data_IF_087303722055
#
_entry.id   IF_087303722055
#
_cell.length_a   1.000
_cell.length_b   1.000
_cell.length_c   1.000
_cell.angle_alpha   90.00
_cell.angle_beta   90.00
_cell.angle_gamma   90.00
#
_symmetry.space_group_name_H-M   'P 1'
#
loop_
_entity.id
_entity.type
_entity.pdbx_description
1 polymer ?
#
# COMPACT_ATOMS: atom_id res chain seq x y z
N UNK A 1 6.80 5.62 24.44
CA UNK A 1 7.07 4.81 22.93
C UNK A 1 6.21 4.32 21.85
N UNK A 2 4.60 4.94 21.65
CA UNK A 2 4.12 4.77 20.88
C UNK A 2 4.28 5.63 19.57
N UNK A 3 4.48 7.07 19.86
CA UNK A 3 4.45 7.89 18.76
C UNK A 3 5.93 7.63 17.77
N UNK A 4 6.70 6.97 18.76
CA UNK A 4 7.95 6.69 17.67
C UNK A 4 7.59 5.44 16.50
N UNK A 5 6.48 4.77 16.68
CA UNK A 5 6.14 3.50 15.95
C UNK A 5 5.08 3.79 15.12
N UNK A 6 3.95 4.87 15.41
CA UNK A 6 3.00 5.56 14.50
C UNK A 6 4.01 6.07 13.50
N UNK A 7 4.89 6.85 14.10
CA UNK A 7 5.91 7.76 12.51
C UNK A 7 6.61 6.87 11.73
N UNK A 8 7.12 5.79 12.30
CA UNK A 8 7.50 4.78 11.24
C UNK A 8 6.68 4.39 10.39
N UNK A 9 5.44 3.68 10.89
CA UNK A 9 4.46 3.04 10.04
C UNK A 9 3.93 4.52 9.08
N UNK A 10 4.15 5.98 9.31
CA UNK A 10 3.28 6.57 8.23
C UNK A 10 4.40 6.95 7.42
N UNK A 11 5.81 6.89 7.32
CA UNK A 11 7.16 6.91 6.80
C UNK A 11 6.75 5.65 5.76
N UNK A 12 6.71 4.62 6.33
CA UNK A 12 6.96 3.11 5.50
C UNK A 12 5.63 3.24 4.71
N UNK A 13 4.11 3.95 4.98
CA UNK A 13 2.90 3.64 4.16
C UNK A 13 3.15 4.62 3.51
N UNK A 14 3.75 5.61 3.20
CA UNK A 14 4.27 6.62 2.05
C UNK A 14 5.17 5.93 0.98
N UNK A 15 6.20 5.37 1.30
CA UNK A 15 7.14 4.86 0.93
C UNK A 15 6.38 3.73 -0.18
N UNK A 16 5.54 2.87 1.24
CA UNK A 16 4.54 2.23 0.27
C UNK A 16 3.86 2.55 -1.19
N UNK A 17 3.18 3.64 -0.88
CA UNK A 17 2.57 4.44 -1.80
C UNK A 17 3.10 4.88 -3.26
N UNK A 18 4.08 5.30 -2.74
CA UNK A 18 5.95 6.06 -3.95
C UNK A 18 5.69 4.77 -5.07
N UNK A 19 6.06 3.47 -4.01
CA UNK A 19 6.39 2.35 -4.85
C UNK A 19 5.41 1.81 -5.74
N UNK A 20 3.93 1.66 -4.72
CA UNK A 20 2.78 0.91 -6.01
C UNK A 20 2.74 2.05 -7.01
N UNK A 21 3.11 3.86 -6.87
CA UNK A 21 2.92 4.31 -8.18
C UNK A 21 3.70 4.24 -8.71
N UNK A 22 5.35 3.97 -8.84
CA UNK A 22 6.48 4.27 -9.71
C UNK A 22 5.96 2.43 -10.40
N UNK A 23 5.55 1.23 -9.57
CA UNK A 23 5.24 0.02 -10.39
C UNK A 23 3.95 -0.38 -11.13
N UNK A 24 2.74 0.95 -11.13
CA UNK A 24 1.50 1.25 -11.44
C UNK A 24 2.07 1.87 -13.24
N UNK A 25 3.11 3.02 -13.39
CA UNK A 25 3.56 3.53 -14.01
C UNK A 25 4.82 2.58 -14.71
N UNK A 26 5.22 1.71 -14.53
CA UNK A 26 6.16 0.96 -14.75
C UNK A 26 5.11 -0.85 -15.67
N UNK A 27 4.30 -0.86 -15.39
CA UNK A 27 2.97 -1.79 -16.06
C UNK A 27 2.75 -0.80 -17.07
N UNK A 28 1.99 0.32 -17.03
CA UNK A 28 1.64 1.00 -18.07
C UNK A 28 2.71 1.21 -19.48
N UNK A 29 3.79 1.37 -19.25
CA UNK A 29 4.94 1.07 -20.08
C UNK A 29 4.79 -0.32 -20.58
N UNK A 30 4.85 -1.30 -19.73
CA UNK A 30 5.04 -2.62 -20.48
C UNK A 30 3.55 -2.74 -21.61
N UNK A 31 2.25 -2.43 -20.92
CA UNK A 31 1.34 -2.52 -21.89
C UNK A 31 1.22 -1.88 -23.08
N UNK A 32 2.45 -0.49 -23.02
CA UNK A 32 2.63 0.10 -24.41
C UNK A 32 3.77 -0.61 -25.20
N UNK A 33 4.07 -1.58 -24.72
CA UNK A 33 5.21 -2.26 -25.90
C UNK A 33 6.44 -2.62 -25.25
N UNK A 34 6.59 -1.56 -24.44
CA UNK A 34 8.60 -1.30 -24.01
C UNK A 34 8.84 -2.62 -23.04
N UNK A 35 10.44 -2.59 -23.15
CA UNK A 35 10.73 -3.80 -22.23
C UNK A 35 11.14 -3.40 -21.06
N UNK A 36 10.68 -3.62 -19.90
CA UNK A 36 11.04 -3.12 -18.69
C UNK A 36 11.23 -4.32 -18.14
N UNK A 37 12.49 -4.23 -17.84
CA UNK A 37 13.18 -5.13 -17.07
C UNK A 37 13.13 -5.30 -15.51
N UNK A 38 13.33 -3.85 -14.69
CA UNK A 38 13.21 -3.42 -13.70
C UNK A 38 12.09 -4.00 -13.16
N UNK A 39 10.61 -3.86 -13.29
CA UNK A 39 9.74 -3.66 -13.40
C UNK A 39 9.26 -4.90 -12.38
N UNK A 40 9.94 -6.12 -12.39
CA UNK A 40 9.68 -7.59 -11.45
C UNK A 40 10.49 -7.02 -10.21
N UNK A 41 11.68 -6.17 -10.18
CA UNK A 41 12.31 -6.28 -8.91
C UNK A 41 11.37 -5.16 -8.30
N UNK A 42 11.25 -4.23 -8.71
CA UNK A 42 10.38 -3.01 -8.24
C UNK A 42 8.72 -3.81 -7.44
N UNK A 43 8.39 -4.67 -8.11
CA UNK A 43 7.19 -5.27 -7.69
C UNK A 43 7.52 -5.97 -6.47
N UNK A 44 8.38 -7.03 -6.39
CA UNK A 44 8.96 -7.67 -5.09
C UNK A 44 9.04 -6.46 -3.78
N UNK A 45 10.38 -5.69 -4.11
CA UNK A 45 10.01 -4.26 -2.94
C UNK A 45 8.99 -3.80 -2.61
N UNK A 46 8.12 -3.29 -3.37
CA UNK A 46 6.57 -3.02 -3.20
C UNK A 46 6.00 -3.56 -2.57
N UNK A 47 5.81 -5.15 -2.51
CA UNK A 47 4.88 -6.14 -2.33
C UNK A 47 6.30 -6.53 -0.48
N UNK A 48 6.74 -6.58 -0.07
CA UNK A 48 7.82 -6.71 0.66
C UNK A 48 7.79 -5.30 1.66
N UNK A 49 7.87 -4.08 1.07
CA UNK A 49 7.39 -2.32 1.98
C UNK A 49 5.76 -3.05 2.25
N UNK A 50 5.03 -3.55 2.08
CA UNK A 50 3.31 -3.61 1.95
C UNK A 50 3.64 -4.51 3.04
N UNK A 51 4.24 -5.54 3.32
CA UNK A 51 4.26 -6.68 4.39
C UNK A 51 4.82 -6.03 5.63
N UNK A 52 6.20 -5.21 5.22
CA UNK A 52 6.51 -4.88 6.49
C UNK A 52 5.69 -3.50 7.25
N UNK A 53 4.46 -3.28 6.57
CA UNK A 53 3.45 -1.81 6.67
C UNK A 53 2.85 -2.65 7.77
N UNK A 54 2.49 -3.98 6.90
CA UNK A 54 1.14 -4.76 8.13
C UNK A 54 1.91 -5.09 9.20
N UNK A 55 3.08 -5.37 9.17
CA UNK A 55 3.71 -5.66 10.00
C UNK A 55 3.34 -5.07 11.44
N UNK A 56 4.12 -3.21 11.18
CA UNK A 56 4.09 -2.22 11.83
C UNK A 56 2.44 -2.00 12.17
N UNK A 57 1.41 -1.89 11.69
CA UNK A 57 0.16 -1.94 11.99
C UNK A 57 -0.40 -3.08 12.64
N UNK A 58 -0.10 -3.94 12.86
CA UNK A 58 -0.37 -4.87 14.01
C UNK A 58 0.11 -4.79 14.96
N UNK A 59 1.51 -4.79 15.30
CA UNK A 59 2.26 -3.99 16.40
C UNK A 59 1.53 -2.94 16.78
N UNK A 60 0.79 -1.94 16.25
CA UNK A 60 0.69 -0.57 16.97
C UNK A 60 -0.64 -1.22 17.12
N UNK A 61 -1.68 -2.21 16.95
CA UNK A 61 -3.19 -2.13 16.78
C UNK A 61 -3.11 -3.34 18.17
N UNK A 62 -2.12 -4.32 18.35
CA UNK A 62 -1.67 -4.94 19.08
C UNK A 62 -1.23 -4.12 21.06
N UNK A 63 -0.48 -2.90 20.46
CA UNK A 63 -0.30 -1.86 21.10
C UNK A 63 -1.19 -0.96 21.86
N UNK A 64 -2.72 -1.10 21.82
CA UNK A 64 -3.64 -0.29 21.61
C UNK A 64 -4.50 0.35 20.58
N UNK A 65 -3.59 0.92 19.35
CA UNK A 65 -3.42 1.82 19.05
C UNK A 65 -4.80 1.53 17.98
N UNK A 66 -5.73 2.28 17.42
CA UNK A 66 -6.47 2.43 16.78
C UNK A 66 -6.50 3.12 15.79
N UNK A 67 -7.30 2.79 14.44
CA UNK A 67 -7.64 3.66 13.81
C UNK A 67 -9.07 3.38 13.01
N UNK A 68 -9.48 4.04 12.21
CA UNK A 68 -10.64 3.71 11.60
C UNK A 68 -11.22 2.45 10.95
N UNK A 69 -12.11 2.09 10.80
CA UNK A 69 -12.65 0.75 10.14
C UNK A 69 -12.30 0.68 9.13
N UNK A 70 -12.67 1.56 8.08
CA UNK A 70 -12.19 2.03 6.87
C UNK A 70 -10.60 1.64 6.14
N UNK A 71 -9.95 2.64 7.38
CA UNK A 71 -8.29 2.33 6.96
C UNK A 71 -8.06 0.77 6.64
N UNK A 72 -8.41 0.11 7.85
CA UNK A 72 -8.40 -1.93 7.87
C UNK A 72 -8.77 -2.18 6.54
N UNK A 73 -10.16 -1.83 6.22
CA UNK A 73 -10.87 -2.53 5.24
C UNK A 73 -9.82 -2.53 3.82
N UNK A 74 -9.66 -0.92 3.83
CA UNK A 74 -9.09 -0.54 2.54
C UNK A 74 -7.41 -1.62 2.58
N UNK A 75 -7.05 -1.96 3.38
CA UNK A 75 -5.83 -2.32 3.56
C UNK A 75 -6.11 -3.49 3.55
N UNK A 76 -7.18 -4.57 4.00
CA UNK A 76 -7.46 -6.04 3.88
C UNK A 76 -7.63 -6.00 1.93
N UNK A 77 -8.41 -5.03 1.73
CA UNK A 77 -8.52 -5.33 0.04
C UNK A 77 -7.13 -5.04 -0.83
N UNK A 78 -6.08 -4.09 -0.64
CA UNK A 78 -4.53 -4.09 -0.87
C UNK A 78 -4.11 -4.89 -1.10
N UNK A 79 -3.98 -6.31 0.29
CA UNK A 79 -3.23 -7.33 0.16
C UNK A 79 -4.15 -8.35 -0.73
N UNK A 80 -5.13 -8.52 -1.60
CA UNK A 80 -5.44 -9.39 -2.04
C UNK A 80 -5.45 -8.61 -3.53
N UNK A 81 -5.18 -7.45 -3.65
CA UNK A 81 -4.70 -7.22 -5.11
C UNK A 81 -3.38 -7.41 -6.03
N UNK A 82 -2.57 -7.20 -4.53
CA UNK A 82 -1.21 -7.73 -4.47
C UNK A 82 -1.28 -9.23 -4.83
N UNK A 83 -2.27 -10.20 -4.22
CA UNK A 83 -2.61 -11.24 -4.24
C UNK A 83 -2.20 -11.73 -5.62
N UNK A 84 -3.75 -10.86 -6.36
CA UNK A 84 -3.82 -10.69 -7.85
C UNK A 84 -3.01 -10.65 -9.11
N UNK A 85 -1.62 -9.43 -8.18
CA UNK A 85 -0.37 -9.19 -9.00
C UNK A 85 0.09 -10.69 -9.02
N UNK A 86 0.84 -10.73 -8.04
CA UNK A 86 1.62 -11.73 -8.15
C UNK A 86 1.18 -13.44 -8.55
N UNK A 87 -0.09 -13.73 -8.15
CA UNK A 87 -0.67 -15.12 -8.85
C UNK A 87 -1.43 -14.80 -10.27
N UNK A 88 -2.77 -14.01 -10.14
CA UNK A 88 -3.18 -14.70 -11.22
C UNK A 88 -2.89 -13.42 -12.43
N UNK A 89 -1.87 -12.38 -12.28
CA UNK A 89 -0.86 -11.62 -13.41
C UNK A 89 -0.12 -12.83 -14.31
N UNK A 90 0.75 -13.63 -13.37
CA UNK A 90 1.96 -14.70 -13.91
C UNK A 90 0.75 -16.02 -14.50
N UNK A 91 -0.32 -16.21 -14.29
CA UNK A 91 -0.93 -17.21 -14.90
C UNK A 91 -1.22 -16.95 -16.61
N UNK A 92 -1.36 -15.49 -17.08
CA UNK A 92 -1.29 -15.66 -18.61
C UNK A 92 -0.59 -16.00 -18.94
N UNK A 93 -1.08 -16.13 -20.30
CA UNK A 93 -0.23 -17.28 -21.64
C UNK A 93 0.58 -15.91 -22.16
N UNK A 94 0.50 -14.57 -22.45
CA UNK A 94 1.00 -13.52 -23.46
C UNK A 94 1.53 -12.53 -22.48
N UNK A 95 2.93 -11.96 -22.50
CA UNK A 95 3.46 -11.18 -21.91
C UNK A 95 2.35 -10.39 -21.75
N UNK A 96 1.63 -9.55 -23.17
CA UNK A 96 1.01 -8.62 -22.88
C UNK A 96 -0.24 -8.63 -21.99
N UNK A 97 -0.89 -10.06 -22.30
CA UNK A 97 -2.16 -10.25 -21.09
C UNK A 97 -1.86 -10.24 -19.68
N UNK A 98 -0.05 -10.89 -19.42
CA UNK A 98 0.70 -10.46 -17.77
C UNK A 98 0.75 -9.39 -17.72
N UNK A 99 1.28 -8.27 -18.42
CA UNK A 99 1.47 -6.62 -18.40
C UNK A 99 -0.34 -5.91 -17.67
N UNK A 100 -1.25 -6.47 -18.65
CA UNK A 100 -2.21 -5.78 -18.51
C UNK A 100 -2.82 -6.22 -17.35
N UNK A 101 -2.92 -7.30 -16.95
CA UNK A 101 -3.58 -7.85 -15.75
C UNK A 101 -2.74 -7.21 -14.45
N UNK A 102 -1.20 -7.30 -14.21
CA UNK A 102 -0.44 -6.60 -13.46
C UNK A 102 -0.65 -4.96 -13.35
N UNK A 103 -0.94 -4.49 -14.29
CA UNK A 103 -1.80 -3.08 -14.52
C UNK A 103 -2.41 -2.97 -13.34
N UNK A 104 -3.86 -3.89 -14.43
CA UNK A 104 -4.99 -3.68 -13.36
C UNK A 104 -4.97 -3.54 -12.13
N UNK A 105 -4.12 -4.82 -11.58
CA UNK A 105 -3.94 -4.94 -10.16
C UNK A 105 -3.31 -3.98 -9.71
N UNK A 106 -1.92 -3.58 -10.12
CA UNK A 106 -1.43 -2.45 -9.36
C UNK A 106 -2.16 -1.04 -9.30
N UNK A 107 -2.31 -0.75 -10.19
CA UNK A 107 -3.48 0.72 -10.04
C UNK A 107 -4.48 0.35 -8.86
N UNK A 108 -5.18 -0.50 -8.97
CA UNK A 108 -6.00 -0.91 -7.95
C UNK A 108 -5.12 -0.74 -6.07
N UNK A 109 -4.25 -1.54 -5.83
CA UNK A 109 -3.47 -1.50 -5.31
C UNK A 109 -3.10 0.05 -4.91
N UNK A 110 -2.04 0.61 -5.62
CA UNK A 110 -2.22 2.35 -5.86
C UNK A 110 -3.30 3.13 -5.23
N UNK A 111 -4.63 2.68 -5.58
CA UNK A 111 -5.74 3.40 -5.17
C UNK A 111 -6.00 3.16 -3.65
N UNK A 112 -5.87 2.06 -3.38
CA UNK A 112 -6.25 1.11 -2.07
C UNK A 112 -5.52 1.63 -1.16
N UNK A 113 -4.09 1.33 -1.09
CA UNK A 113 -3.09 1.99 -0.17
C UNK A 113 -2.95 3.26 -0.12
N UNK A 114 -3.09 4.45 -1.01
CA UNK A 114 -3.24 5.88 -0.97
C UNK A 114 -4.66 6.61 -0.23
N UNK A 115 -5.86 6.00 -0.25
CA UNK A 115 -6.79 5.95 0.39
C UNK A 115 -6.40 5.50 1.93
N UNK A 116 -5.82 4.19 2.11
CA UNK A 116 -5.47 3.78 3.09
C UNK A 116 -4.65 4.54 4.31
N UNK A 117 -3.71 5.13 3.59
CA UNK A 117 -2.72 6.27 4.08
C UNK A 117 -3.71 7.44 4.28
N UNK A 118 -4.08 8.08 3.48
CA UNK A 118 -5.13 9.78 3.61
C UNK A 118 -6.04 9.08 4.60
N UNK A 119 -6.60 8.24 5.03
CA UNK A 119 -7.17 7.84 6.08
C UNK A 119 -6.71 7.86 7.08
N UNK A 120 -6.00 6.93 7.51
CA UNK A 120 -4.98 6.84 8.55
C UNK A 120 -4.66 8.05 9.02
N UNK A 121 -4.13 8.88 8.29
CA UNK A 121 -3.57 10.13 8.42
C UNK A 121 -4.00 11.17 9.10
N UNK A 122 -5.48 11.17 8.06
CA UNK A 122 -6.56 12.30 8.61
C UNK A 122 -7.03 11.85 10.31
N UNK A 123 -7.41 10.67 10.54
CA UNK A 123 -7.75 9.90 12.10
C UNK A 123 -6.67 10.68 13.23
N UNK A 124 -5.39 10.24 12.85
CA UNK A 124 -4.43 10.59 13.33
C UNK A 124 -4.45 11.68 14.13
N UNK A 125 -4.55 12.64 12.79
CA UNK A 125 -4.74 14.08 13.49
C UNK A 125 -5.96 14.89 13.91
N UNK A 126 -7.29 14.13 13.77
CA UNK A 126 -7.97 14.58 14.66
C UNK A 126 -7.94 13.93 15.86
N UNK A 127 -7.41 12.97 16.44
CA UNK A 127 -7.63 12.43 17.70
C UNK A 127 -6.37 13.15 18.27
N UNK A 128 -5.43 13.86 17.96
CA UNK A 128 -4.28 15.11 18.38
C UNK A 128 -5.48 15.98 18.53
N UNK A 129 -5.76 16.39 17.47
CA UNK A 129 -6.45 17.80 17.80
C UNK A 129 -7.34 17.65 18.93
N UNK A 130 -8.32 16.59 19.26
CA UNK A 130 -8.82 16.12 20.14
C UNK A 130 -8.33 16.70 21.52
N UNK A 131 -7.27 15.63 21.85
CA UNK A 131 -6.71 15.49 22.88
C UNK A 131 -5.84 16.85 23.55
N UNK A 132 -5.67 17.51 22.26
CA UNK A 132 -4.64 19.24 22.60
C UNK A 132 -5.95 19.83 23.14
N UNK A 133 -7.47 19.95 22.69
CA UNK A 133 -8.49 20.75 23.47
C UNK A 133 -9.00 20.30 24.48
N UNK A 134 -8.59 19.27 25.20
CA UNK A 134 -9.03 19.04 26.23
C UNK A 134 -7.86 19.13 27.48
N UNK A 135 -6.87 19.79 26.92
CA UNK A 135 -5.49 19.99 27.83
C UNK A 135 -5.46 21.41 28.34
N UNK A 136 -6.19 22.41 27.86
CA UNK A 136 -6.21 23.78 27.90
C UNK A 136 -7.53 24.55 28.72
#
# INVERSE_FOLDING_TARGET
>A
MGGGLVGVHNVVGTLVVAAYLVLTILNALRVAGRDISVARTVSMVAAGLLLVQYAIGFLLLGGGFQNSAAHYVLALIALLTVGLEHGYAATRDTARQRAVAALIATLATTVLVFAAHGIGSAYESAVEAALAGFGG
#
